data_IF_672781493378
#
_entry.id   IF_672781493378
#
_cell.length_a   1.000
_cell.length_b   1.000
_cell.length_c   1.000
_cell.angle_alpha   90.00
_cell.angle_beta   90.00
_cell.angle_gamma   90.00
#
_symmetry.space_group_name_H-M   'P 1'
#
loop_
_entity.id
_entity.type
_entity.pdbx_description
1 polymer ?
#
# COMPACT_ATOMS: atom_id res chain seq x y z
N UNK A 1 -5.77 4.60 5.44
CA UNK A 1 -6.76 5.36 5.55
C UNK A 1 -7.97 4.47 4.75
N UNK A 2 -8.20 4.66 3.54
CA UNK A 2 -8.93 3.86 2.62
C UNK A 2 -9.77 2.63 3.57
N UNK A 3 -9.06 1.72 4.26
CA UNK A 3 -9.50 0.68 5.18
C UNK A 3 -10.60 1.12 6.19
N UNK A 4 -9.91 2.00 7.11
CA UNK A 4 -10.89 2.72 8.27
C UNK A 4 -12.13 3.58 7.40
N UNK A 5 -12.03 4.56 6.46
CA UNK A 5 -13.36 4.73 5.95
C UNK A 5 -14.42 4.01 5.56
N UNK A 6 -13.75 2.60 4.49
CA UNK A 6 -14.75 1.51 3.93
C UNK A 6 -15.40 0.97 5.22
N UNK A 7 -14.64 0.61 6.35
CA UNK A 7 -14.71 -0.27 7.71
C UNK A 7 -16.15 0.82 8.23
N UNK A 8 -15.88 2.01 7.93
CA UNK A 8 -16.92 2.91 9.14
C UNK A 8 -18.28 2.72 8.29
N UNK A 9 -18.29 2.72 6.64
CA UNK A 9 -19.26 3.17 5.63
C UNK A 9 -19.66 0.91 5.69
N UNK A 10 -19.31 0.33 5.95
CA UNK A 10 -19.23 -1.13 5.83
C UNK A 10 -19.33 -1.48 4.41
N UNK A 11 -18.21 -1.08 3.86
CA UNK A 11 -17.59 -1.46 2.50
C UNK A 11 -16.65 -2.18 2.49
N UNK A 12 -16.31 -3.29 1.71
CA UNK A 12 -16.05 -4.12 1.65
C UNK A 12 -14.32 -3.57 0.35
N UNK A 13 -13.03 -3.53 1.06
CA UNK A 13 -12.02 -3.38 0.66
C UNK A 13 -11.46 -4.79 -0.32
N UNK A 14 -10.95 -4.86 -1.33
CA UNK A 14 -9.84 -6.09 -2.15
C UNK A 14 -8.53 -5.43 -2.06
N UNK A 15 -7.33 -5.87 -1.34
CA UNK A 15 -6.18 -5.71 -2.07
C UNK A 15 -5.92 -6.70 -3.19
N UNK A 16 -5.52 -5.93 -4.40
CA UNK A 16 -4.89 -6.68 -5.46
C UNK A 16 -3.10 -6.07 -5.77
N UNK A 17 -2.79 -6.99 -6.61
CA UNK A 17 -1.47 -6.44 -7.08
C UNK A 17 -1.17 -5.21 -8.11
N UNK A 18 -0.51 -4.60 -8.06
CA UNK A 18 -0.29 -3.19 -8.89
C UNK A 18 -0.31 -3.86 -10.49
N UNK A 19 -1.08 -2.54 -10.85
CA UNK A 19 -1.20 -2.23 -11.92
C UNK A 19 -2.83 -2.60 -12.28
N UNK A 20 -3.38 -1.31 -12.56
CA UNK A 20 -4.66 -1.61 -12.32
C UNK A 20 -5.81 -2.44 -13.76
N UNK A 21 -5.10 -3.47 -14.21
CA UNK A 21 -5.38 -4.52 -14.64
C UNK A 21 -5.98 -5.29 -13.62
N UNK A 22 -5.65 -5.56 -12.39
CA UNK A 22 -5.76 -6.12 -11.48
C UNK A 22 -7.42 -5.76 -11.10
N UNK A 23 -7.47 -4.34 -10.82
CA UNK A 23 -8.61 -3.65 -10.61
C UNK A 23 -9.90 -4.07 -11.76
N UNK A 24 -9.57 -3.97 -12.70
CA UNK A 24 -10.31 -4.34 -13.81
C UNK A 24 -11.23 -5.79 -13.95
N UNK A 25 -10.00 -6.61 -13.88
CA UNK A 25 -10.60 -8.26 -13.59
C UNK A 25 -11.29 -8.12 -11.95
N UNK A 26 -11.39 -7.40 -10.92
CA UNK A 26 -12.21 -7.13 -10.10
C UNK A 26 -13.96 -6.77 -10.52
N UNK A 27 -13.61 -5.75 -11.93
CA UNK A 27 -14.66 -5.17 -12.39
C UNK A 27 -15.57 -6.04 -13.15
N UNK A 28 -15.16 -7.12 -13.64
CA UNK A 28 -15.33 -7.91 -14.80
C UNK A 28 -16.50 -8.68 -13.92
N UNK A 29 -15.68 -9.31 -12.67
CA UNK A 29 -15.76 -10.24 -11.56
C UNK A 29 -17.14 -9.77 -11.29
N UNK A 30 -17.19 -8.84 -10.76
CA UNK A 30 -18.43 -8.22 -10.34
C UNK A 30 -19.49 -8.19 -10.66
N UNK A 31 -19.52 -7.60 -12.18
CA UNK A 31 -20.57 -7.82 -13.34
C UNK A 31 -20.45 -9.14 -13.64
N UNK A 32 -19.95 -9.96 -13.88
CA UNK A 32 -20.08 -11.29 -14.43
C UNK A 32 -21.04 -12.24 -13.15
N UNK A 33 -20.89 -12.01 -11.36
CA UNK A 33 -21.60 -12.78 -10.86
C UNK A 33 -22.73 -12.19 -10.44
N UNK A 34 -22.79 -11.00 -10.44
CA UNK A 34 -23.66 -9.83 -9.94
C UNK A 34 -24.21 -9.74 -8.21
N UNK A 35 -23.24 -10.67 -7.62
CA UNK A 35 -23.01 -10.67 -6.25
C UNK A 35 -22.63 -8.90 -5.22
N UNK A 36 -21.42 -8.59 -5.86
CA UNK A 36 -21.22 -7.52 -5.59
C UNK A 36 -21.43 -5.92 -6.74
N UNK A 37 -21.19 -4.61 -6.35
CA UNK A 37 -21.35 -3.50 -6.76
C UNK A 37 -19.63 -3.26 -6.75
N UNK A 38 -19.29 -3.14 -8.20
CA UNK A 38 -17.89 -2.20 -7.93
C UNK A 38 -17.93 -0.93 -7.62
N UNK A 39 -17.54 -0.17 -6.88
CA UNK A 39 -17.55 1.00 -6.22
C UNK A 39 -16.08 2.17 -7.05
N UNK A 40 -15.41 1.92 -6.35
CA UNK A 40 -14.08 2.57 -6.99
C UNK A 40 -12.51 1.73 -6.73
N UNK A 41 -11.71 2.43 -7.10
CA UNK A 41 -10.50 1.52 -7.42
C UNK A 41 -9.15 2.57 -7.63
N UNK A 42 -8.46 2.34 -6.82
CA UNK A 42 -7.18 3.09 -6.93
C UNK A 42 -5.54 2.75 -6.58
N UNK A 43 -4.86 3.41 -7.18
CA UNK A 43 -3.27 2.60 -6.80
C UNK A 43 -2.76 4.54 -6.79
N UNK A 44 -1.80 3.98 -5.48
CA UNK A 44 -0.73 5.27 -5.41
C UNK A 44 -0.11 6.20 -5.92
N UNK A 45 0.08 5.14 -6.76
CA UNK A 45 0.50 6.04 -8.33
C UNK A 45 -0.63 7.49 -9.01
N UNK A 46 -1.43 7.81 -8.51
CA UNK A 46 -2.64 8.64 -9.37
C UNK A 46 -3.27 7.88 -9.99
N UNK A 47 -3.62 6.53 -10.18
CA UNK A 47 -5.05 5.65 -10.18
C UNK A 47 -5.91 6.03 -9.55
N UNK A 48 -6.55 6.23 -10.23
CA UNK A 48 -8.35 6.41 -9.98
C UNK A 48 -9.54 5.88 -10.76
N UNK A 49 -10.49 5.25 -10.52
CA UNK A 49 -11.47 4.81 -10.99
C UNK A 49 -12.60 4.86 -9.90
N UNK A 50 -13.91 5.74 -10.56
CA UNK A 50 -14.70 5.43 -9.61
C UNK A 50 -15.74 4.57 -10.50
N UNK A 51 -16.76 4.03 -10.11
CA UNK A 51 -18.15 2.58 -11.04
C UNK A 51 -17.06 2.24 -11.61
N UNK A 52 -18.06 1.42 -12.77
CA UNK A 52 -17.18 0.56 -13.36
C UNK A 52 -17.17 0.62 -15.17
N UNK A 53 -17.86 2.09 -15.63
CA UNK A 53 -17.73 2.90 -16.81
C UNK A 53 -16.19 2.31 -17.69
N UNK A 54 -15.33 2.23 -17.34
CA UNK A 54 -13.69 2.17 -17.91
C UNK A 54 -13.34 0.53 -17.55
N UNK A 55 -12.23 0.33 -17.93
CA UNK A 55 -11.28 -1.03 -17.50
C UNK A 55 -10.28 -0.36 -17.05
N UNK A 56 -9.80 0.70 -17.31
CA UNK A 56 -8.44 1.40 -16.52
C UNK A 56 -8.65 3.21 -16.18
N UNK A 57 -7.55 3.56 -15.05
CA UNK A 57 -8.18 4.57 -15.00
C UNK A 57 -8.43 5.83 -15.55
N UNK A 58 -9.30 6.70 -14.84
CA UNK A 58 -10.08 7.80 -15.48
C UNK A 58 -9.82 9.03 -14.60
N UNK A 59 -8.64 9.82 -14.97
CA UNK A 59 -8.63 11.45 -14.32
C UNK A 59 -9.43 12.26 -14.85
N UNK A 60 -10.35 12.26 -15.66
CA UNK A 60 -11.62 12.92 -16.03
C UNK A 60 -12.54 12.91 -15.03
N UNK A 61 -13.19 11.75 -14.97
CA UNK A 61 -14.01 11.34 -13.59
C UNK A 61 -13.51 11.78 -12.36
N UNK A 62 -12.00 11.58 -11.92
CA UNK A 62 -11.40 11.86 -10.30
C UNK A 62 -11.79 13.40 -10.51
N UNK A 63 -11.32 14.15 -11.41
CA UNK A 63 -11.47 15.52 -11.69
C UNK A 63 -13.09 15.89 -11.50
N UNK A 64 -14.13 15.72 -12.83
CA UNK A 64 -15.60 15.71 -12.01
C UNK A 64 -15.90 15.81 -11.06
N UNK A 65 -15.90 14.83 -9.83
CA UNK A 65 -16.35 14.00 -8.56
C UNK A 65 -15.35 14.98 -8.09
N UNK A 66 -14.35 15.65 -7.86
CA UNK A 66 -13.30 16.63 -7.39
C UNK A 66 -14.15 18.07 -7.36
N UNK A 67 -14.41 18.19 -8.21
CA UNK A 67 -15.07 19.48 -9.05
C UNK A 67 -16.47 19.51 -8.70
N UNK A 68 -17.55 18.80 -8.17
CA UNK A 68 -18.26 18.21 -7.51
C UNK A 68 -18.38 18.72 -6.03
N UNK A 69 -17.60 17.88 -5.27
CA UNK A 69 -17.29 17.64 -3.89
C UNK A 69 -16.85 19.23 -3.69
N UNK A 70 -16.15 20.08 -4.48
CA UNK A 70 -15.70 21.53 -4.27
C UNK A 70 -16.92 22.10 -4.52
N UNK A 71 -17.93 21.96 -5.36
CA UNK A 71 -19.34 23.04 -5.07
C UNK A 71 -20.17 23.00 -4.50
N UNK A 72 -20.17 21.04 -3.44
CA UNK A 72 -21.38 20.77 -2.67
C UNK A 72 -20.45 21.46 -1.53
N UNK A 73 -19.47 21.41 -1.22
CA UNK A 73 -18.74 21.71 0.30
C UNK A 73 -18.42 23.13 0.83
N UNK A 74 -18.30 23.53 -0.97
CA UNK A 74 -18.37 25.42 -0.84
C UNK A 74 -19.80 26.16 -0.14
N UNK A 75 -21.35 25.42 -0.82
CA UNK A 75 -22.18 25.52 -0.48
C UNK A 75 -22.14 25.66 1.23
N UNK A 76 -21.65 24.30 1.11
CA UNK A 76 -21.65 24.33 2.92
C UNK A 76 -20.36 25.48 3.63
N UNK A 77 -20.02 26.44 3.09
CA UNK A 77 -19.05 27.29 3.73
C UNK A 77 -17.60 26.50 4.11
N UNK A 78 -17.49 25.17 3.15
CA UNK A 78 -15.91 24.59 3.55
C UNK A 78 -14.83 24.59 2.57
N UNK A 79 -14.10 24.66 2.76
CA UNK A 79 -12.97 23.94 1.77
C UNK A 79 -12.42 22.40 1.48
N UNK A 80 -11.86 22.48 0.55
CA UNK A 80 -11.62 20.92 0.54
C UNK A 80 -10.79 20.71 1.99
N UNK A 81 -9.92 21.17 1.78
CA UNK A 81 -8.65 21.23 3.33
C UNK A 81 -9.45 20.96 4.57
N UNK A 82 -10.57 22.13 4.50
CA UNK A 82 -11.63 21.60 5.83
C UNK A 82 -11.78 20.30 5.65
N UNK A 83 -12.75 19.91 4.44
CA UNK A 83 -12.98 18.38 4.66
C UNK A 83 -11.95 17.19 4.90
N UNK A 84 -10.92 17.48 4.17
CA UNK A 84 -9.77 16.58 4.49
C UNK A 84 -9.06 16.61 6.18
N UNK A 85 -8.96 17.49 6.65
CA UNK A 85 -9.19 17.70 7.80
C UNK A 85 -10.06 16.74 8.82
N UNK A 86 -10.90 16.76 8.55
CA UNK A 86 -12.43 16.75 8.91
C UNK A 86 -12.68 15.07 8.74
N UNK A 87 -11.90 14.23 7.67
CA UNK A 87 -11.98 13.01 7.64
C UNK A 87 -10.87 12.67 8.11
N UNK A 88 -9.19 12.83 8.11
CA UNK A 88 -8.58 12.98 9.34
C UNK A 88 -8.62 12.88 10.94
N UNK A 89 -9.76 13.89 11.76
CA UNK A 89 -10.33 13.63 12.65
C UNK A 89 -11.18 12.42 12.85
N UNK A 90 -11.81 11.90 12.04
CA UNK A 90 -12.67 11.03 12.06
C UNK A 90 -12.35 9.45 12.32
N UNK A 91 -11.45 9.89 10.85
CA UNK A 91 -10.92 8.22 10.06
C UNK A 91 -9.25 8.05 10.77
N UNK A 92 -9.06 9.11 11.28
CA UNK A 92 -7.23 8.79 11.68
C UNK A 92 -6.19 9.64 10.98
N UNK A 93 -5.03 9.89 11.36
CA UNK A 93 -4.18 9.80 10.31
C UNK A 93 -3.28 8.99 9.38
N UNK A 94 -3.13 9.44 8.37
CA UNK A 94 -2.29 8.38 7.21
C UNK A 94 -1.51 8.71 6.82
N UNK A 95 -0.16 8.30 6.53
CA UNK A 95 1.29 8.79 5.42
C UNK A 95 2.20 7.53 4.73
N UNK A 96 2.12 8.00 3.77
CA UNK A 96 2.77 7.16 3.28
C UNK A 96 4.04 7.37 2.78
N UNK A 97 5.34 6.35 2.36
CA UNK A 97 6.48 6.90 1.65
C UNK A 97 7.09 5.97 0.85
N UNK A 98 7.79 5.87 -0.23
CA UNK A 98 8.29 5.56 -1.30
C UNK A 98 9.65 5.67 -1.05
N UNK A 99 10.49 4.52 -0.78
CA UNK A 99 12.11 4.74 -1.51
C UNK A 99 12.69 3.74 -2.84
N UNK A 100 12.83 4.49 -3.55
CA UNK A 100 13.40 3.33 -4.82
C UNK A 100 15.19 2.97 -4.76
N UNK A 101 16.12 2.01 -4.80
CA UNK A 101 17.21 1.84 -4.51
C UNK A 101 17.67 1.60 -6.28
N UNK A 102 18.32 2.27 -6.56
CA UNK A 102 18.52 1.69 -8.48
C UNK A 102 20.19 1.17 -8.10
N UNK A 103 20.41 0.42 -8.82
CA UNK A 103 21.80 -0.28 -9.08
C UNK A 103 22.22 -0.35 -10.45
N UNK A 104 23.50 -0.67 -10.79
CA UNK A 104 23.58 -0.79 -12.62
C UNK A 104 23.67 -1.97 -12.68
N UNK A 105 23.75 -2.65 -14.06
CA UNK A 105 23.52 -3.74 -14.64
C UNK A 105 23.05 -4.84 -13.74
N UNK A 106 23.81 -5.92 -14.68
CA UNK A 106 23.56 -7.53 -14.09
C UNK A 106 23.87 -7.47 -12.48
N UNK A 107 25.03 -7.07 -12.14
CA UNK A 107 25.61 -7.09 -11.09
C UNK A 107 24.34 -6.56 -9.75
N UNK A 108 23.43 -5.44 -9.98
CA UNK A 108 22.78 -5.06 -9.41
C UNK A 108 21.65 -5.69 -9.07
N UNK A 109 21.37 -6.30 -10.57
CA UNK A 109 20.19 -7.39 -10.22
C UNK A 109 20.42 -8.48 -8.90
N UNK A 110 21.60 -9.15 -9.56
CA UNK A 110 21.72 -10.13 -8.22
C UNK A 110 21.78 -9.67 -6.94
N UNK A 111 22.60 -8.36 -6.58
CA UNK A 111 22.38 -8.10 -5.19
C UNK A 111 21.02 -7.96 -5.02
N UNK A 112 19.78 -6.92 -5.84
CA UNK A 112 18.64 -7.19 -5.38
C UNK A 112 17.81 -8.62 -5.22
N UNK A 113 18.62 -9.52 -5.71
CA UNK A 113 17.65 -10.93 -5.76
C UNK A 113 18.13 -11.28 -4.41
N UNK A 114 20.13 -11.42 -4.03
CA UNK A 114 20.28 -11.24 -2.33
C UNK A 114 19.83 -10.79 -1.68
N UNK A 115 19.38 -10.04 -1.65
CA UNK A 115 19.05 -8.83 -0.82
C UNK A 115 17.59 -9.25 -0.37
N UNK A 116 16.72 -9.59 -1.48
CA UNK A 116 15.05 -10.27 -1.11
C UNK A 116 15.08 -11.74 -0.88
N UNK A 117 16.14 -12.94 -1.03
CA UNK A 117 16.88 -14.02 -0.24
C UNK A 117 16.99 -13.60 1.10
N UNK A 118 18.21 -12.86 1.64
CA UNK A 118 18.21 -12.51 3.07
C UNK A 118 17.25 -12.07 3.84
N UNK A 119 16.20 -11.46 3.38
CA UNK A 119 15.28 -10.99 3.85
C UNK A 119 13.68 -12.13 4.29
N UNK A 120 14.00 -13.18 3.25
CA UNK A 120 13.34 -13.90 3.24
C UNK A 120 13.89 -15.34 4.59
N UNK A 121 15.04 -15.13 4.70
CA UNK A 121 15.53 -16.16 5.23
C UNK A 121 15.63 -15.86 6.52
N UNK A 122 16.27 -14.63 7.06
CA UNK A 122 16.02 -14.14 8.45
C UNK A 122 15.04 -12.62 8.72
N UNK A 123 14.04 -13.17 8.20
CA UNK A 123 13.12 -12.02 8.75
C UNK A 123 12.71 -10.57 9.64
N UNK A 124 13.03 -9.47 9.52
CA UNK A 124 13.14 -8.98 10.61
C UNK A 124 12.13 -8.95 12.05
N UNK A 125 12.11 -9.35 13.18
CA UNK A 125 11.05 -9.44 14.10
C UNK A 125 10.61 -8.08 14.52
N UNK A 126 11.30 -6.67 14.31
CA UNK A 126 11.26 -5.15 14.90
C UNK A 126 11.42 -4.46 13.82
N UNK A 127 11.07 -3.14 14.06
CA UNK A 127 12.28 -2.42 13.14
C UNK A 127 11.29 -0.71 13.58
N UNK A 128 11.95 -0.13 13.32
CA UNK A 128 11.51 1.80 14.11
C UNK A 128 10.69 1.72 15.70
N UNK A 129 11.08 0.37 16.28
CA UNK A 129 11.15 0.56 17.29
C UNK A 129 9.30 -0.40 17.96
N UNK A 130 9.24 -1.38 16.78
CA UNK A 130 7.97 -1.97 16.53
C UNK A 130 7.79 -3.21 16.05
N UNK A 131 7.13 -4.14 16.81
CA UNK A 131 6.99 -5.60 16.64
C UNK A 131 6.47 -5.45 15.37
N UNK A 132 7.14 -6.62 14.70
CA UNK A 132 6.28 -7.52 13.28
C UNK A 132 5.50 -8.30 14.00
N UNK A 133 3.95 -8.67 13.53
CA UNK A 133 3.37 -9.52 13.72
C UNK A 133 3.08 -10.69 13.02
N UNK A 134 2.73 -9.81 11.10
CA UNK A 134 2.67 -10.57 10.17
C UNK A 134 3.77 -10.49 9.16
N UNK A 135 4.19 -11.69 8.23
CA UNK A 135 5.29 -11.36 7.59
C UNK A 135 4.16 -12.31 6.24
N UNK A 136 4.64 -11.33 5.07
CA UNK A 136 3.87 -12.04 4.11
C UNK A 136 4.72 -12.24 2.80
N UNK A 137 5.58 -13.65 2.18
CA UNK A 137 5.54 -13.46 0.68
C UNK A 137 5.24 -14.05 0.09
N UNK A 138 4.65 -13.34 -0.87
CA UNK A 138 3.87 -13.43 -2.20
C UNK A 138 4.33 -14.42 -2.93
N UNK A 139 5.84 -14.62 -3.24
CA UNK A 139 6.59 -15.33 -3.98
C UNK A 139 6.59 -16.84 -3.44
N UNK A 140 6.36 -17.20 -2.17
CA UNK A 140 6.32 -18.52 -1.54
C UNK A 140 4.41 -18.73 -1.85
N UNK A 141 3.49 -17.43 -1.44
CA UNK A 141 1.96 -17.74 -1.45
C UNK A 141 2.19 -18.31 0.30
N UNK A 142 2.53 -17.51 1.15
CA UNK A 142 2.98 -17.56 2.54
C UNK A 142 2.64 -16.40 3.45
N UNK A 143 1.76 -16.29 4.40
CA UNK A 143 1.61 -15.19 5.37
C UNK A 143 1.35 -15.91 6.83
N UNK A 144 2.50 -15.66 7.36
CA UNK A 144 2.58 -16.20 8.32
C UNK A 144 2.83 -15.06 9.86
N UNK A 145 1.81 -15.13 10.81
CA UNK A 145 1.61 -14.89 11.91
C UNK A 145 2.42 -15.30 13.02
N UNK A 146 2.34 -14.79 14.66
CA UNK A 146 2.96 -15.12 15.35
C UNK A 146 2.17 -16.58 15.82
N UNK A 147 1.03 -16.80 15.33
CA UNK A 147 0.07 -18.04 15.93
C UNK A 147 -0.08 -18.72 14.78
N UNK A 148 0.09 -18.52 13.61
CA UNK A 148 -0.21 -19.62 12.14
C UNK A 148 0.69 -19.28 10.96
N UNK A 149 0.58 -20.14 10.36
CA UNK A 149 1.06 -19.97 8.38
C UNK A 149 -0.49 -20.51 7.69
N UNK A 150 -0.48 -19.67 6.83
CA UNK A 150 -1.60 -19.74 6.09
C UNK A 150 -0.89 -19.26 4.11
N UNK A 151 -2.17 -19.74 3.76
CA UNK A 151 -1.90 -19.03 2.02
C UNK A 151 -2.56 -17.58 1.59
N UNK A 152 -1.08 -16.89 1.02
CA UNK A 152 -1.78 -15.34 0.62
C UNK A 152 -2.83 -15.50 -0.19
N UNK A 153 -3.60 -14.44 -0.10
CA UNK A 153 -4.91 -14.20 -0.77
C UNK A 153 -4.74 -13.60 -2.14
N UNK A 154 -3.60 -12.74 -2.56
CA UNK A 154 -2.47 -12.34 -3.38
C UNK A 154 -2.08 -13.66 -4.76
N UNK A 155 -2.26 -13.02 -5.77
CA UNK A 155 -1.21 -13.86 -6.57
C UNK A 155 -0.23 -14.19 -6.37
N UNK A 156 0.51 -15.07 -6.93
CA UNK A 156 2.60 -15.12 -6.58
C UNK A 156 3.38 -13.83 -7.13
N UNK A 157 4.01 -13.04 -6.79
CA UNK A 157 4.82 -11.60 -7.25
C UNK A 157 5.97 -12.13 -5.91
N UNK A 158 7.18 -11.50 -6.98
CA UNK A 158 8.59 -11.36 -5.53
C UNK A 158 7.91 -9.76 -5.03
N UNK A 159 7.08 -10.37 -3.86
CA UNK A 159 7.32 -9.45 -3.07
C UNK A 159 6.90 -9.38 -1.18
N UNK A 160 7.33 -8.78 -0.44
CA UNK A 160 7.62 -9.43 0.50
C UNK A 160 6.91 -7.99 1.33
N UNK A 161 6.11 -8.30 2.42
CA UNK A 161 4.91 -7.64 2.91
C UNK A 161 5.20 -7.66 4.65
N UNK A 162 5.37 -7.09 5.55
CA UNK A 162 5.52 -6.74 6.91
C UNK A 162 3.97 -6.07 7.50
N UNK A 163 3.29 -6.65 8.42
CA UNK A 163 2.77 -5.82 9.26
C UNK A 163 2.61 -5.80 11.01
N UNK A 164 3.04 -4.45 11.00
CA UNK A 164 3.32 -3.75 12.71
C UNK A 164 1.92 -4.22 13.59
N UNK A 165 2.52 -4.33 14.44
CA UNK A 165 1.55 -4.40 16.15
C UNK A 165 0.25 -3.05 15.87
N UNK A 166 1.47 -1.95 15.37
CA UNK A 166 0.71 -0.58 15.45
C UNK A 166 0.12 -0.36 14.42
N UNK A 167 -0.30 -1.18 13.37
CA UNK A 167 -1.26 -0.73 12.27
C UNK A 167 -0.17 -0.14 11.14
N UNK A 168 1.08 -0.24 11.53
CA UNK A 168 2.28 0.64 10.23
C UNK A 168 2.41 -1.14 9.40
N UNK A 169 2.83 -0.52 8.43
CA UNK A 169 3.62 -1.77 7.08
C UNK A 169 4.48 -1.15 6.19
N UNK A 170 4.90 -1.91 5.72
CA UNK A 170 6.11 -2.08 4.87
C UNK A 170 6.05 -3.34 3.86
N UNK A 171 6.43 -2.79 2.47
CA UNK A 171 6.56 -3.42 1.40
C UNK A 171 7.80 -3.19 0.55
N UNK A 172 8.29 -4.50 0.18
CA UNK A 172 9.63 -4.05 -1.05
C UNK A 172 9.31 -5.28 -2.00
N UNK A 173 9.62 -4.69 -3.17
CA UNK A 173 9.52 -5.69 -3.95
C UNK A 173 10.64 -5.04 -5.19
N UNK A 174 10.91 -5.85 -6.27
CA UNK A 174 11.70 -5.79 -7.00
C UNK A 174 11.22 -5.21 -7.98
N UNK A 175 11.87 -4.26 -8.99
CA UNK A 175 11.49 -4.23 -10.60
C UNK A 175 11.81 -5.28 -11.15
N UNK A 176 10.26 -5.89 -12.10
CA UNK A 176 10.74 -6.97 -12.83
C UNK A 176 11.59 -6.68 -13.80
N UNK A 177 11.82 -5.66 -14.82
CA UNK A 177 12.74 -4.76 -15.88
C UNK A 177 13.97 -4.29 -15.64
N UNK A 178 13.83 -3.68 -14.42
CA UNK A 178 15.13 -2.88 -13.90
C UNK A 178 15.63 -3.36 -13.07
N UNK A 179 16.88 -3.00 -12.49
CA UNK A 179 17.62 -3.33 -11.28
C UNK A 179 17.57 -1.85 -10.24
N UNK A 180 16.12 -2.48 -10.22
CA UNK A 180 15.65 -0.93 -9.00
C UNK A 180 15.05 -1.62 -7.84
N UNK A 181 15.27 -1.36 -6.33
CA UNK A 181 14.50 -2.20 -5.24
C UNK A 181 13.46 -0.96 -5.07
N UNK A 182 12.04 -1.13 -4.97
CA UNK A 182 11.17 -0.62 -4.04
C UNK A 182 10.80 -0.83 -2.57
N UNK A 183 11.20 0.07 -1.51
CA UNK A 183 10.43 -0.04 -0.05
C UNK A 183 9.33 1.12 -0.37
N UNK A 184 8.43 0.80 0.38
CA UNK A 184 7.00 1.46 0.53
C UNK A 184 6.62 1.20 1.56
N UNK A 185 6.30 2.22 2.54
CA UNK A 185 6.37 2.20 4.12
C UNK A 185 4.56 3.07 4.01
N UNK A 186 3.81 2.64 5.23
CA UNK A 186 2.53 3.39 5.42
C UNK A 186 2.43 2.85 6.94
N UNK A 187 1.94 4.23 7.83
CA UNK A 187 1.42 4.31 9.15
C UNK A 187 0.14 5.26 9.46
N UNK A 188 0.05 4.64 10.66
CA UNK A 188 -1.53 5.38 10.38
C UNK A 188 -1.78 6.17 12.43
N UNK A 189 -2.50 6.90 12.89
CA UNK A 189 -2.57 6.88 13.91
C UNK A 189 -3.46 7.82 14.39
N UNK A 190 -3.77 8.31 15.88
CA UNK A 190 -4.35 9.27 16.09
C UNK A 190 -4.12 10.90 15.97
N UNK A 191 -3.02 11.44 15.93
CA UNK A 191 -2.49 12.16 15.64
C UNK A 191 -1.41 12.56 14.42
N UNK A 192 -1.32 13.63 14.23
CA UNK A 192 -0.21 13.59 12.38
C UNK A 192 1.17 13.02 12.93
N UNK A 193 1.29 14.22 14.19
CA UNK A 193 3.07 14.02 14.41
C UNK A 193 3.16 12.89 15.40
N UNK A 194 2.03 11.76 15.51
CA UNK A 194 2.81 10.61 15.99
C UNK A 194 2.75 9.37 14.54
N UNK A 195 2.20 10.11 13.77
CA UNK A 195 2.34 9.04 12.32
C UNK A 195 3.59 9.50 11.42
N UNK A 196 4.21 10.94 11.91
CA UNK A 196 5.23 11.53 11.02
C UNK A 196 6.40 10.90 11.95
N UNK A 197 6.92 11.04 13.62
CA UNK A 197 7.35 10.22 14.30
C UNK A 197 7.93 8.75 14.05
N UNK A 198 6.66 7.90 13.66
CA UNK A 198 6.91 6.82 13.06
C UNK A 198 7.09 5.85 12.04
N UNK A 199 6.92 6.72 10.38
CA UNK A 199 7.50 7.13 9.37
C UNK A 199 8.64 7.15 9.36
N UNK A 200 9.01 8.19 10.42
CA UNK A 200 10.80 8.37 9.95
C UNK A 200 12.06 7.18 10.75
N UNK A 201 11.32 6.51 11.92
CA UNK A 201 11.94 5.63 12.42
C UNK A 201 11.88 4.82 11.65
N UNK A 202 10.91 4.20 10.83
CA UNK A 202 10.73 3.15 10.44
C UNK A 202 11.30 3.31 8.76
N UNK A 203 11.30 4.65 8.20
CA UNK A 203 11.93 4.92 7.00
C UNK A 203 13.12 4.42 7.62
N UNK A 204 14.28 5.41 8.39
CA UNK A 204 15.64 5.26 8.44
C UNK A 204 16.12 4.04 9.12
N UNK A 205 15.31 3.42 9.67
CA UNK A 205 16.04 1.51 9.97
C UNK A 205 15.74 0.83 9.02
N UNK A 206 14.94 0.47 8.12
CA UNK A 206 14.70 -0.25 7.02
C UNK A 206 15.51 0.24 6.03
N UNK A 207 15.39 1.66 5.72
CA UNK A 207 17.06 1.97 4.80
C UNK A 207 17.94 1.47 5.14
N UNK A 208 18.54 1.96 6.35
CA UNK A 208 19.81 1.58 6.87
C UNK A 208 20.42 -0.16 6.61
N UNK A 209 19.28 -0.81 6.96
CA UNK A 209 18.99 -2.52 6.52
C UNK A 209 19.02 -2.83 5.41
N UNK A 210 18.28 -2.20 4.21
CA UNK A 210 18.24 -2.39 2.66
C UNK A 210 19.66 -2.41 2.42
N UNK A 211 20.19 -1.10 2.48
CA UNK A 211 21.31 -0.87 2.34
C UNK A 211 22.73 -1.97 2.91
N UNK A 212 22.89 -2.07 3.70
CA UNK A 212 23.84 -3.02 4.51
C UNK A 212 23.24 -4.06 3.30
N UNK A 213 22.08 -4.54 3.10
CA UNK A 213 22.41 -6.29 2.29
C UNK A 213 22.64 -5.82 1.16
N UNK A 214 22.52 -4.88 0.22
CA UNK A 214 22.67 -3.83 -1.09
C UNK A 214 24.00 -3.89 -1.38
N UNK A 215 24.97 -4.13 -0.42
CA UNK A 215 26.23 -3.64 0.13
C UNK A 215 27.17 -4.96 -0.30
N UNK A 216 26.71 -6.38 0.89
CA UNK A 216 27.33 -7.36 0.99
C UNK A 216 26.79 -8.00 -0.22
#
# INVERSE_FOLDING_TARGET
>A
MADAICRHYGVEIRDVLTGFRFISEQIAQCEATGERQFLFGFEESFGFLAGSFARDKDAICAAMLLSEACVVYREAGKTLYDVLQEMYEAYGYFKEAVKSYTLEGKAGLEKIRAAMEALRKNPPQEMGGENIIIWEDLKSGTRRSTAETTATTLPKSDVLRYFFSKGAWLCIRPSGTEPKLKLYIGAGAKREAEVDACLTKLMMETDATIRRLLES
#
